data_IF_283590491895
#
_entry.id   IF_283590491895
#
_cell.length_a   1.000
_cell.length_b   1.000
_cell.length_c   1.000
_cell.angle_alpha   90.00
_cell.angle_beta   90.00
_cell.angle_gamma   90.00
#
_symmetry.space_group_name_H-M   'P 1'
#
loop_
_entity.id
_entity.type
_entity.pdbx_description
1 polymer ?
#
# COMPACT_ATOMS: atom_id res chain seq x y z
N UNK A 1 7.41 -12.03 -27.12
CA UNK A 1 7.80 -11.11 -29.32
C UNK A 1 9.28 -10.91 -29.70
N UNK A 2 9.31 -11.93 -30.92
CA UNK A 2 10.78 -11.66 -31.53
C UNK A 2 10.53 -10.38 -32.57
N UNK A 3 11.96 -10.33 -31.76
CA UNK A 3 12.43 -8.49 -32.75
C UNK A 3 11.12 -7.29 -32.37
N UNK A 4 10.96 -7.36 -31.14
CA UNK A 4 10.63 -5.88 -30.09
C UNK A 4 11.70 -5.20 -29.98
N UNK A 5 11.61 -3.85 -30.72
CA UNK A 5 12.35 -2.55 -29.78
C UNK A 5 12.20 -2.43 -28.43
N UNK A 6 13.32 -1.71 -27.67
CA UNK A 6 13.39 -1.82 -26.34
C UNK A 6 12.14 -0.76 -25.65
N UNK A 7 12.24 0.39 -26.95
CA UNK A 7 11.05 1.53 -26.70
C UNK A 7 9.91 0.67 -26.58
N UNK A 8 9.31 -0.12 -27.50
CA UNK A 8 7.88 -0.35 -27.66
C UNK A 8 7.58 -1.55 -26.16
N UNK A 9 8.91 -2.06 -26.29
CA UNK A 9 8.50 -3.04 -24.75
C UNK A 9 8.24 -2.19 -23.58
N UNK A 10 9.16 -1.02 -23.20
CA UNK A 10 8.86 -0.29 -22.20
C UNK A 10 7.83 0.80 -22.30
N UNK A 11 7.20 1.10 -23.79
CA UNK A 11 5.71 1.88 -23.66
C UNK A 11 4.23 0.71 -23.22
N UNK A 12 4.80 -0.58 -23.16
CA UNK A 12 4.07 -1.64 -23.37
C UNK A 12 3.41 -1.53 -21.56
N UNK A 13 4.82 -1.90 -21.07
CA UNK A 13 5.22 -1.80 -19.53
C UNK A 13 4.85 -0.64 -18.36
N UNK A 14 4.90 0.57 -19.42
CA UNK A 14 4.57 1.58 -18.34
C UNK A 14 2.66 1.74 -18.47
N UNK A 15 2.66 1.02 -19.36
CA UNK A 15 1.10 1.17 -19.64
C UNK A 15 -0.10 0.67 -18.74
N UNK A 16 1.03 -0.90 -18.90
CA UNK A 16 0.13 -1.93 -17.83
C UNK A 16 0.35 -1.70 -16.43
N UNK A 17 1.91 -0.52 -15.90
CA UNK A 17 2.41 -0.25 -14.32
C UNK A 17 1.10 -0.25 -13.78
N UNK A 18 0.46 0.82 -13.70
CA UNK A 18 -0.55 1.20 -13.17
C UNK A 18 -1.41 -0.19 -12.46
N UNK A 19 -1.80 -0.48 -13.57
CA UNK A 19 -3.37 -1.95 -13.63
C UNK A 19 -2.83 -2.60 -12.35
N UNK A 20 -0.84 -3.01 -12.84
CA UNK A 20 -0.07 -4.20 -12.07
C UNK A 20 -0.07 -3.64 -10.78
N UNK A 21 0.32 -2.32 -10.26
CA UNK A 21 -0.32 -1.41 -8.65
C UNK A 21 -1.53 -1.85 -8.32
N UNK A 22 -2.14 -1.87 -8.83
CA UNK A 22 -3.88 -1.43 -8.80
C UNK A 22 -3.89 -3.00 -8.14
N UNK A 23 -3.66 -4.44 -8.61
CA UNK A 23 -3.80 -5.59 -8.83
C UNK A 23 -2.90 -6.42 -7.31
N UNK A 24 -1.54 -5.47 -7.04
CA UNK A 24 -0.61 -5.87 -6.28
C UNK A 24 -1.05 -5.39 -4.68
N UNK A 25 -1.94 -4.32 -4.75
CA UNK A 25 -2.78 -3.42 -3.72
C UNK A 25 -4.14 -4.03 -3.77
N UNK A 26 -4.41 -4.92 -4.25
CA UNK A 26 -5.70 -5.59 -3.89
C UNK A 26 -5.73 -6.42 -3.02
N UNK A 27 -4.63 -7.36 -2.79
CA UNK A 27 -4.17 -8.89 -1.59
C UNK A 27 -3.83 -7.63 -0.35
N UNK A 28 -4.75 -7.44 0.33
CA UNK A 28 -4.46 -6.73 1.30
C UNK A 28 -4.24 -7.85 2.97
N UNK A 29 -3.22 -7.72 3.34
CA UNK A 29 -2.88 -9.17 4.68
C UNK A 29 -3.87 -7.84 5.99
N UNK A 30 -5.28 -9.11 5.88
CA UNK A 30 -6.47 -8.08 6.62
C UNK A 30 -5.68 -7.61 8.41
N UNK A 31 -4.42 -9.14 9.21
CA UNK A 31 -4.28 -8.99 10.25
C UNK A 31 -3.14 -7.73 10.48
N UNK A 32 -2.80 -7.41 9.17
CA UNK A 32 -1.22 -6.24 9.38
C UNK A 32 -2.73 -5.24 9.71
N UNK A 33 -3.70 -5.05 8.92
CA UNK A 33 -4.45 -4.10 8.62
C UNK A 33 -5.39 -3.32 9.81
N UNK A 34 -5.89 -4.77 10.80
CA UNK A 34 -6.26 -4.42 12.07
C UNK A 34 -5.52 -3.72 12.98
N UNK A 35 -4.05 -4.60 12.75
CA UNK A 35 -3.09 -4.56 13.81
C UNK A 35 -2.92 -2.93 13.63
N UNK A 36 -2.64 -2.35 12.59
CA UNK A 36 -2.38 -0.96 12.65
C UNK A 36 -3.33 -0.03 12.46
N UNK A 37 -4.60 -0.53 12.19
CA UNK A 37 -5.37 0.80 13.06
C UNK A 37 -5.84 0.78 14.59
N UNK A 38 -5.47 -0.56 15.17
CA UNK A 38 -5.26 -0.41 16.44
C UNK A 38 -4.32 0.41 17.46
N UNK A 39 -3.13 0.67 16.66
CA UNK A 39 -1.55 1.16 16.91
C UNK A 39 -1.87 2.95 16.78
N UNK A 40 -2.36 2.80 14.99
CA UNK A 40 -2.95 4.32 14.88
C UNK A 40 -3.90 4.81 15.93
N UNK A 41 -4.82 4.42 16.55
CA UNK A 41 -5.89 4.93 17.52
C UNK A 41 -5.47 5.15 18.98
N UNK A 42 -4.52 4.05 19.11
CA UNK A 42 -4.20 4.08 20.35
C UNK A 42 -2.92 5.29 20.50
N UNK A 43 -2.03 5.32 19.41
CA UNK A 43 -0.59 6.47 19.45
C UNK A 43 -1.47 8.12 19.03
N UNK A 44 -2.74 7.73 18.01
CA UNK A 44 -3.20 9.15 18.42
C UNK A 44 -4.30 9.63 19.02
N UNK A 45 -4.97 8.93 20.54
CA UNK A 45 -5.64 9.07 21.46
C UNK A 45 -4.76 10.19 22.13
N UNK A 46 -3.34 9.16 22.28
CA UNK A 46 -2.45 9.96 23.67
C UNK A 46 -1.69 11.47 22.35
N UNK A 47 -1.73 11.71 21.60
CA UNK A 47 -1.39 12.68 20.50
C UNK A 47 -2.19 13.73 20.74
N UNK A 48 -3.49 13.51 20.59
CA UNK A 48 -4.18 14.32 20.78
C UNK A 48 -4.79 15.21 22.06
N UNK A 49 -4.23 14.04 22.99
CA UNK A 49 -4.55 14.79 24.16
C UNK A 49 -3.46 15.63 24.74
N UNK A 50 -1.77 14.89 24.42
CA UNK A 50 -0.55 16.03 23.87
C UNK A 50 -1.16 17.43 23.97
N UNK A 51 -1.40 17.26 22.00
CA UNK A 51 -2.04 18.61 21.59
C UNK A 51 -2.79 19.52 22.33
N UNK A 52 -4.23 19.35 22.91
CA UNK A 52 -4.62 19.63 23.46
C UNK A 52 -4.13 20.45 24.44
N UNK A 53 -3.33 19.76 25.12
CA UNK A 53 -2.50 20.35 26.41
C UNK A 53 -1.82 21.51 26.02
N UNK A 54 -0.92 21.25 25.11
CA UNK A 54 0.19 22.06 24.79
C UNK A 54 -0.73 23.18 23.92
N UNK A 55 -2.40 23.30 23.49
CA UNK A 55 -2.96 24.45 22.92
C UNK A 55 -3.87 25.40 24.36
N UNK A 56 -3.60 24.43 25.59
CA UNK A 56 -4.15 24.94 26.80
C UNK A 56 -3.24 25.75 27.39
N UNK A 57 -1.89 24.96 27.04
CA UNK A 57 -0.89 25.70 28.13
C UNK A 57 0.76 25.35 27.33
N UNK A 58 1.20 26.33 26.68
CA UNK A 58 2.65 26.48 25.82
C UNK A 58 4.08 25.69 26.32
N UNK A 59 3.89 25.89 27.83
CA UNK A 59 4.95 25.52 28.71
C UNK A 59 5.32 23.97 28.18
N UNK A 60 3.79 23.49 28.37
CA UNK A 60 3.63 21.53 28.32
C UNK A 60 5.39 21.40 27.10
N UNK A 61 5.34 22.54 26.03
CA UNK A 61 6.25 21.83 25.14
C UNK A 61 8.00 21.98 25.36
N UNK A 62 7.82 23.02 26.87
CA UNK A 62 9.44 23.12 27.75
C UNK A 62 9.60 21.81 28.30
N UNK A 63 8.78 21.24 28.53
CA UNK A 63 9.25 19.94 29.31
C UNK A 63 9.97 18.70 28.55
N UNK A 64 10.86 18.13 29.17
CA UNK A 64 12.13 17.35 28.74
C UNK A 64 11.33 16.60 27.76
N UNK A 65 11.76 15.87 26.93
CA UNK A 65 11.28 15.10 25.87
C UNK A 65 9.86 15.01 25.39
N UNK A 66 9.09 16.40 25.56
CA UNK A 66 7.67 16.32 25.15
C UNK A 66 7.49 16.35 23.94
N UNK A 67 8.44 17.16 22.84
CA UNK A 67 8.31 17.58 21.26
C UNK A 67 8.32 16.26 21.09
N UNK A 68 9.72 15.76 21.33
CA UNK A 68 10.36 14.46 20.35
C UNK A 68 9.26 13.08 20.67
N UNK A 69 8.42 13.13 22.25
CA UNK A 69 7.19 12.40 22.10
C UNK A 69 6.02 12.26 21.11
N UNK A 70 5.92 14.06 20.68
CA UNK A 70 5.03 14.24 20.36
C UNK A 70 5.26 13.74 18.57
N UNK A 71 6.23 13.92 18.09
CA UNK A 71 7.13 14.68 16.86
C UNK A 71 6.90 12.67 16.85
N UNK A 72 7.27 11.88 17.60
CA UNK A 72 7.36 10.34 17.75
C UNK A 72 6.05 9.48 17.12
N UNK A 73 5.06 10.33 18.19
CA UNK A 73 4.03 9.37 18.28
C UNK A 73 3.40 9.64 16.67
N UNK A 74 3.31 10.91 16.01
CA UNK A 74 2.92 11.40 14.57
C UNK A 74 3.66 10.83 13.63
N UNK A 75 5.04 10.30 13.69
CA UNK A 75 5.64 9.24 12.95
C UNK A 75 4.67 8.07 12.77
N UNK A 76 4.31 7.63 13.94
CA UNK A 76 3.64 6.39 14.57
C UNK A 76 2.42 5.99 13.66
N UNK A 77 2.07 7.39 13.68
CA UNK A 77 0.40 7.30 13.67
C UNK A 77 0.63 7.42 11.81
N UNK A 78 1.25 8.69 10.84
CA UNK A 78 1.04 8.61 9.76
C UNK A 78 1.93 7.20 9.23
N UNK A 79 2.62 6.39 10.28
CA UNK A 79 3.43 4.98 9.12
C UNK A 79 2.01 3.73 8.97
N UNK A 80 1.50 4.30 10.54
CA UNK A 80 0.31 3.12 10.22
C UNK A 80 -0.27 3.42 9.11
N UNK A 81 -1.02 4.66 9.18
CA UNK A 81 -1.78 5.34 8.25
C UNK A 81 -1.58 4.83 7.03
N UNK A 82 -0.50 4.71 6.24
CA UNK A 82 0.19 4.42 5.27
C UNK A 82 0.02 2.66 4.84
N UNK A 83 -0.16 2.00 5.89
CA UNK A 83 -0.22 0.32 5.62
C UNK A 83 -2.10 0.23 6.16
N UNK A 84 -2.76 1.22 6.07
CA UNK A 84 -4.36 1.06 6.39
C UNK A 84 -4.54 1.33 4.68
N UNK A 85 -5.29 0.48 3.91
CA UNK A 85 -5.51 0.44 2.63
C UNK A 85 -6.72 1.56 2.44
N UNK A 86 -6.98 2.44 1.09
CA UNK A 86 -8.42 2.83 0.85
C UNK A 86 -9.71 2.57 1.45
N UNK A 87 -10.58 3.06 1.99
CA UNK A 87 -11.46 1.95 2.15
C UNK A 87 -13.29 1.85 0.89
N UNK A 88 -12.49 3.02 0.38
CA UNK A 88 -13.71 3.13 -1.11
C UNK A 88 -12.72 2.27 -2.50
N UNK A 89 -11.98 1.88 -2.20
CA UNK A 89 -11.45 1.17 -2.95
C UNK A 89 -12.09 -0.18 -3.77
N UNK A 90 -12.15 0.08 -5.17
CA UNK A 90 -13.13 -0.73 -5.41
C UNK A 90 -12.26 -2.25 -6.00
N UNK A 91 -11.86 -3.15 -5.38
CA UNK A 91 -10.66 -4.36 -5.47
C UNK A 91 -11.41 -5.33 -6.34
N UNK A 92 -11.47 -5.28 -7.77
CA UNK A 92 -11.47 -6.66 -8.27
C UNK A 92 -10.22 -7.37 -8.99
N UNK A 93 -9.45 -7.93 -8.18
CA UNK A 93 -8.23 -8.45 -8.56
C UNK A 93 -8.27 -9.36 -9.90
N UNK A 94 -9.56 -9.76 -10.43
CA UNK A 94 -9.53 -10.50 -11.68
C UNK A 94 -9.54 -9.44 -12.59
N UNK A 95 -10.51 -8.76 -12.86
CA UNK A 95 -9.85 -7.13 -13.84
C UNK A 95 -8.88 -6.30 -13.74
N UNK A 96 -8.64 -6.66 -12.81
CA UNK A 96 -7.03 -6.03 -13.02
C UNK A 96 -5.79 -6.51 -13.40
N UNK A 97 -5.80 -8.00 -13.29
CA UNK A 97 -4.88 -8.73 -13.99
C UNK A 97 -5.24 -8.97 -14.86
N UNK A 98 -6.81 -9.09 -15.51
CA UNK A 98 -6.84 -9.39 -16.86
C UNK A 98 -6.48 -8.03 -17.63
N UNK A 99 -6.17 -6.34 -17.47
CA UNK A 99 -6.15 -5.12 -17.88
C UNK A 99 -4.47 -5.42 -18.01
N UNK A 100 -4.00 -6.27 -16.87
CA UNK A 100 -2.11 -6.08 -17.14
C UNK A 100 -2.16 -7.04 -18.04
N UNK A 101 -2.55 -8.12 -18.08
CA UNK A 101 -2.41 -9.68 -18.98
C UNK A 101 -2.49 -8.63 -20.81
N UNK A 102 -3.93 -7.84 -21.13
CA UNK A 102 -3.73 -7.19 -22.12
C UNK A 102 -2.84 -6.21 -22.68
N UNK A 103 -1.72 -6.05 -21.74
CA UNK A 103 -0.65 -5.16 -22.18
C UNK A 103 0.85 -6.44 -22.38
N UNK A 104 0.50 -7.34 -21.28
CA UNK A 104 2.05 -8.11 -21.32
C UNK A 104 1.81 -9.41 -22.43
N UNK A 105 0.82 -9.60 -22.76
CA UNK A 105 0.02 -10.74 -24.02
C UNK A 105 0.32 -11.82 -23.49
N UNK A 106 1.32 -12.21 -22.60
CA UNK A 106 1.41 -13.78 -21.55
C UNK A 106 0.90 -13.59 -20.50
N UNK A 107 0.26 -14.82 -20.68
CA UNK A 107 -0.45 -15.47 -19.36
C UNK A 107 0.03 -17.33 -19.02
N UNK A 108 0.12 -17.27 -18.24
CA UNK A 108 0.08 -18.66 -17.76
C UNK A 108 -0.92 -19.68 -17.69
N UNK A 109 -1.10 -20.58 -17.99
CA UNK A 109 -2.35 -21.05 -17.96
C UNK A 109 -3.11 -21.96 -16.50
N UNK A 110 -1.80 -21.94 -15.34
CA UNK A 110 -2.45 -21.81 -14.21
C UNK A 110 -3.44 -20.44 -13.39
N UNK A 111 -3.06 -19.07 -14.52
CA UNK A 111 -3.97 -18.42 -14.12
C UNK A 111 -5.14 -17.66 -14.26
N UNK A 112 -5.70 -18.93 -15.28
CA UNK A 112 -7.04 -18.61 -15.88
C UNK A 112 -8.00 -18.65 -14.44
N UNK A 113 -9.07 -17.38 -14.52
CA UNK A 113 -9.87 -17.55 -13.41
C UNK A 113 -9.60 -18.10 -11.93
N UNK A 114 -8.10 -18.17 -11.71
CA UNK A 114 -7.56 -17.89 -10.54
C UNK A 114 -6.62 -16.46 -10.07
N UNK A 115 -7.38 -15.55 -10.64
CA UNK A 115 -6.63 -14.01 -10.25
C UNK A 115 -6.55 -13.61 -9.16
N UNK A 116 -7.60 -14.11 -8.52
CA UNK A 116 -7.78 -13.65 -7.07
C UNK A 116 -7.17 -14.60 -5.50
N UNK A 117 -6.42 -15.35 -6.58
CA UNK A 117 -5.72 -16.57 -5.58
C UNK A 117 -3.78 -15.76 -4.59
N UNK A 118 -3.69 -15.87 -3.75
CA UNK A 118 -2.31 -15.62 -3.26
C UNK A 118 -1.34 -16.23 -4.12
N UNK A 119 -1.28 -17.53 -4.58
CA UNK A 119 -0.15 -18.16 -5.43
C UNK A 119 -0.46 -17.38 -6.54
N UNK A 120 -1.13 -16.85 -7.17
CA UNK A 120 -1.53 -16.23 -8.65
C UNK A 120 -0.26 -14.73 -7.94
N UNK A 121 -0.86 -14.02 -7.26
CA UNK A 121 -0.55 -12.60 -6.67
C UNK A 121 1.05 -12.76 -6.65
N UNK A 122 1.48 -14.18 -5.93
CA UNK A 122 3.03 -14.47 -5.35
C UNK A 122 4.22 -14.89 -6.66
N UNK A 123 3.40 -15.55 -7.57
CA UNK A 123 4.04 -15.44 -9.18
C UNK A 123 4.08 -14.30 -10.08
N UNK A 124 3.12 -13.45 -10.10
CA UNK A 124 2.97 -12.24 -10.53
C UNK A 124 4.28 -11.12 -10.04
N UNK A 125 4.10 -11.41 -8.48
CA UNK A 125 5.07 -10.38 -7.75
C UNK A 125 6.78 -10.87 -8.04
N UNK A 126 7.22 -11.78 -8.91
CA UNK A 126 7.96 -12.28 -9.22
C UNK A 126 8.51 -11.64 -10.41
N UNK A 127 7.52 -11.48 -11.72
CA UNK A 127 8.29 -10.50 -12.29
C UNK A 127 7.65 -9.06 -12.33
N UNK A 128 6.54 -8.66 -11.53
CA UNK A 128 6.39 -7.41 -10.83
C UNK A 128 7.18 -7.33 -9.40
N UNK A 129 8.57 -6.95 -9.58
CA UNK A 129 8.96 -6.52 -8.79
C UNK A 129 8.84 -5.35 -7.76
N UNK A 130 8.16 -4.99 -6.50
CA UNK A 130 8.38 -3.60 -6.38
C UNK A 130 9.20 -3.14 -6.12
N UNK A 131 9.98 -1.91 -6.03
CA UNK A 131 10.86 -0.82 -5.84
C UNK A 131 10.29 -0.60 -4.08
N UNK A 132 11.19 -1.17 -3.10
CA UNK A 132 11.11 -0.69 -1.94
C UNK A 132 11.66 0.94 -1.48
#
# INVERSE_FOLDING_TARGET
HFNELDHSLNQRLNRGYKPAIAYMNSFVNYSIVETAKFISFASGAILAVLVLLTIYDEDVLNVEHMLTVMTSLGVVVGVCRSLIPDEHAVFDPEQMLQLVLAQVHYQPDSWKDHGHTDYVQAEFGQMFQLKY
#
